data_IF_279685915584
#
_entry.id   IF_279685915584
#
_cell.length_a   1.000
_cell.length_b   1.000
_cell.length_c   1.000
_cell.angle_alpha   90.00
_cell.angle_beta   90.00
_cell.angle_gamma   90.00
#
_symmetry.space_group_name_H-M   'P 1'
#
loop_
_entity.id
_entity.type
_entity.pdbx_description
1 polymer ?
2 non-polymer ?
3 non-polymer ?
4 non-polymer ?
5 non-polymer ?
6 water ?
#
# COMPACT_ATOMS: atom_id res chain seq x y z
N UNK A 1 -12.26 -11.33 13.15
CA UNK A 1 -13.09 -10.53 14.02
C UNK A 1 -12.86 -10.83 15.49
N UNK A 2 -13.12 -12.10 15.88
CA UNK A 2 -12.93 -12.58 17.26
C UNK A 2 -11.46 -12.44 17.69
N UNK A 3 -10.55 -12.65 16.72
CA UNK A 3 -9.10 -12.53 16.90
C UNK A 3 -8.75 -11.11 17.32
N UNK A 4 -9.40 -10.10 16.69
CA UNK A 4 -9.19 -8.68 16.97
C UNK A 4 -9.30 -8.32 18.44
N UNK A 5 -10.37 -8.78 19.10
CA UNK A 5 -10.59 -8.46 20.50
C UNK A 5 -9.54 -9.07 21.46
N UNK A 6 -8.79 -10.12 21.04
CA UNK A 6 -7.77 -10.78 21.87
C UNK A 6 -6.32 -10.26 21.63
N UNK A 7 -6.17 -9.19 20.83
CA UNK A 7 -4.86 -8.63 20.51
C UNK A 7 -4.40 -7.61 21.53
N UNK A 8 -3.09 -7.24 21.47
CA UNK A 8 -2.49 -6.22 22.32
C UNK A 8 -3.13 -4.88 21.97
N UNK A 9 -3.37 -4.05 22.97
CA UNK A 9 -3.98 -2.72 22.83
C UNK A 9 -3.32 -1.91 21.70
N UNK A 10 -1.96 -1.85 21.66
CA UNK A 10 -1.23 -1.10 20.64
C UNK A 10 -1.53 -1.54 19.23
N UNK A 11 -1.61 -2.87 19.02
CA UNK A 11 -1.93 -3.43 17.72
C UNK A 11 -3.34 -3.03 17.32
N UNK A 12 -4.27 -3.01 18.29
CA UNK A 12 -5.67 -2.61 18.05
C UNK A 12 -5.72 -1.17 17.55
N UNK A 13 -4.91 -0.29 18.14
CA UNK A 13 -4.81 1.10 17.72
C UNK A 13 -4.30 1.16 16.30
N UNK A 14 -3.29 0.33 15.97
CA UNK A 14 -2.73 0.24 14.62
C UNK A 14 -3.85 -0.03 13.61
N UNK A 15 -4.72 -0.98 13.93
CA UNK A 15 -5.86 -1.32 13.06
C UNK A 15 -6.83 -0.16 12.96
N UNK A 16 -7.09 0.49 14.10
CA UNK A 16 -7.95 1.66 14.14
C UNK A 16 -7.42 2.77 13.26
N UNK A 17 -6.14 3.11 13.46
CA UNK A 17 -5.48 4.17 12.71
C UNK A 17 -5.50 3.90 11.20
N UNK A 18 -5.09 2.69 10.76
CA UNK A 18 -5.10 2.34 9.33
C UNK A 18 -6.51 2.37 8.75
N UNK A 19 -7.52 1.96 9.55
CA UNK A 19 -8.91 1.98 9.12
C UNK A 19 -9.24 3.40 8.72
N UNK A 20 -9.15 4.31 9.70
CA UNK A 20 -9.44 5.74 9.55
C UNK A 20 -8.66 6.33 8.39
N UNK A 21 -7.35 6.06 8.38
CA UNK A 21 -6.44 6.51 7.34
C UNK A 21 -6.94 6.15 5.95
N UNK A 22 -7.24 4.83 5.75
CA UNK A 22 -7.76 4.30 4.49
C UNK A 22 -9.10 4.91 4.11
N UNK A 23 -10.02 5.02 5.10
CA UNK A 23 -11.34 5.63 4.88
C UNK A 23 -11.16 7.00 4.27
N UNK A 24 -10.44 7.87 4.99
CA UNK A 24 -10.13 9.22 4.53
C UNK A 24 -9.39 9.19 3.19
N UNK A 25 -8.51 8.20 2.96
CA UNK A 25 -7.88 8.08 1.64
C UNK A 25 -8.96 7.92 0.58
N UNK A 26 -9.85 6.93 0.77
CA UNK A 26 -10.92 6.62 -0.16
C UNK A 26 -11.74 7.83 -0.55
N UNK A 27 -12.34 8.49 0.46
CA UNK A 27 -13.18 9.70 0.28
C UNK A 27 -12.49 10.85 -0.48
N UNK A 28 -11.30 11.28 -0.01
CA UNK A 28 -10.65 12.48 -0.53
C UNK A 28 -9.54 12.24 -1.54
N UNK A 29 -8.56 11.41 -1.21
CA UNK A 29 -7.36 11.21 -2.03
C UNK A 29 -7.56 10.51 -3.38
N UNK A 30 -8.58 9.61 -3.50
CA UNK A 30 -8.90 8.86 -4.73
C UNK A 30 -9.28 9.76 -5.87
N UNK A 31 -9.96 10.86 -5.54
CA UNK A 31 -10.47 11.84 -6.46
C UNK A 31 -9.63 13.14 -6.55
N UNK A 32 -8.46 13.20 -5.91
CA UNK A 32 -7.64 14.41 -5.94
C UNK A 32 -7.06 14.75 -7.31
N UNK A 33 -6.90 13.77 -8.21
CA UNK A 33 -6.41 14.04 -9.57
C UNK A 33 -7.48 14.84 -10.32
N UNK A 34 -8.78 14.51 -10.07
CA UNK A 34 -9.95 15.18 -10.64
C UNK A 34 -9.83 16.66 -10.28
N UNK A 35 -9.64 16.96 -8.96
CA UNK A 35 -9.43 18.27 -8.36
C UNK A 35 -8.26 18.99 -9.04
N UNK A 36 -7.04 18.44 -8.94
CA UNK A 36 -5.86 19.03 -9.55
C UNK A 36 -6.03 19.28 -11.00
N UNK A 37 -6.64 18.36 -11.80
CA UNK A 37 -6.87 18.56 -13.25
C UNK A 37 -7.75 19.74 -13.50
N UNK A 38 -8.84 19.87 -12.71
CA UNK A 38 -9.80 20.96 -12.79
C UNK A 38 -9.15 22.34 -12.61
N UNK A 39 -8.38 22.54 -11.55
CA UNK A 39 -7.79 23.84 -11.25
C UNK A 39 -6.44 24.13 -11.90
N UNK A 40 -5.64 23.11 -12.09
CA UNK A 40 -4.30 23.24 -12.68
C UNK A 40 -4.20 22.45 -14.00
N UNK A 41 -3.04 22.45 -14.63
CA UNK A 41 -2.87 21.70 -15.87
C UNK A 41 -2.75 20.20 -15.64
N UNK A 42 -2.72 19.43 -16.71
CA UNK A 42 -2.48 18.00 -16.59
C UNK A 42 -0.99 17.76 -16.59
N UNK A 43 -0.22 18.75 -17.10
CA UNK A 43 1.24 18.76 -17.03
C UNK A 43 1.58 19.02 -15.57
N UNK A 44 0.89 20.01 -14.94
CA UNK A 44 1.02 20.38 -13.54
C UNK A 44 0.59 19.19 -12.66
N UNK A 45 -0.63 18.62 -12.88
CA UNK A 45 -1.10 17.49 -12.07
C UNK A 45 -0.06 16.33 -12.04
N UNK A 46 0.54 16.00 -13.19
CA UNK A 46 1.58 14.98 -13.32
C UNK A 46 2.82 15.30 -12.52
N UNK A 47 3.30 16.55 -12.61
CA UNK A 47 4.46 17.02 -11.84
C UNK A 47 4.14 16.95 -10.34
N UNK A 48 2.92 17.40 -9.96
CA UNK A 48 2.46 17.39 -8.58
C UNK A 48 2.47 15.99 -7.94
N UNK A 49 1.80 15.04 -8.58
CA UNK A 49 1.72 13.65 -8.12
C UNK A 49 3.12 12.97 -8.03
N UNK A 50 4.06 13.39 -8.90
CA UNK A 50 5.45 12.91 -8.91
C UNK A 50 6.13 13.41 -7.67
N UNK A 51 5.98 14.72 -7.34
CA UNK A 51 6.57 15.32 -6.15
C UNK A 51 6.04 14.68 -4.93
N UNK A 52 4.71 14.56 -4.80
CA UNK A 52 4.11 13.91 -3.63
C UNK A 52 4.64 12.48 -3.35
N UNK A 53 4.81 11.65 -4.40
CA UNK A 53 5.35 10.29 -4.34
C UNK A 53 6.80 10.26 -3.83
N UNK A 54 7.64 11.22 -4.32
CA UNK A 54 9.04 11.40 -3.91
C UNK A 54 9.03 11.88 -2.45
N UNK A 55 8.15 12.84 -2.14
CA UNK A 55 7.99 13.36 -0.79
C UNK A 55 7.68 12.24 0.21
N UNK A 56 6.68 11.39 -0.08
CA UNK A 56 6.23 10.33 0.80
C UNK A 56 7.29 9.23 0.96
N UNK A 57 8.06 8.92 -0.11
CA UNK A 57 9.16 7.96 -0.06
C UNK A 57 10.19 8.48 0.95
N UNK A 58 10.55 9.78 0.83
CA UNK A 58 11.48 10.43 1.76
C UNK A 58 10.92 10.42 3.18
N UNK A 59 9.59 10.61 3.34
CA UNK A 59 8.93 10.54 4.64
C UNK A 59 9.17 9.17 5.23
N UNK A 60 9.00 8.14 4.41
CA UNK A 60 9.21 6.75 4.80
C UNK A 60 10.63 6.41 5.22
N UNK A 61 11.63 6.94 4.50
CA UNK A 61 13.02 6.68 4.85
C UNK A 61 13.38 7.33 6.22
N UNK A 62 13.01 8.61 6.40
CA UNK A 62 13.24 9.34 7.65
C UNK A 62 12.49 8.69 8.81
N UNK A 63 11.21 8.30 8.61
CA UNK A 63 10.41 7.66 9.65
C UNK A 63 11.01 6.34 10.08
N UNK A 64 11.52 5.57 9.11
CA UNK A 64 12.15 4.28 9.36
C UNK A 64 13.34 4.41 10.27
N UNK A 65 14.23 5.35 9.95
CA UNK A 65 15.41 5.62 10.76
C UNK A 65 15.00 6.13 12.14
N UNK A 66 14.29 7.24 12.22
CA UNK A 66 13.88 7.80 13.51
C UNK A 66 13.07 6.84 14.36
N UNK A 67 12.49 5.81 13.77
CA UNK A 67 11.73 4.84 14.53
C UNK A 67 12.70 3.96 15.32
N UNK A 68 13.90 3.74 14.77
CA UNK A 68 14.98 2.96 15.35
C UNK A 68 15.79 3.80 16.32
N UNK A 69 16.19 5.02 15.89
CA UNK A 69 16.97 6.00 16.65
C UNK A 69 16.24 6.36 17.94
N UNK A 70 15.07 6.97 17.84
CA UNK A 70 14.22 7.30 18.99
C UNK A 70 13.19 6.18 19.09
N UNK A 71 12.08 6.41 19.78
CA UNK A 71 11.08 5.34 19.82
C UNK A 71 10.19 5.32 18.59
N UNK A 72 9.22 4.38 18.54
CA UNK A 72 8.23 4.34 17.46
C UNK A 72 7.19 5.43 17.70
N UNK A 73 6.65 5.52 18.97
CA UNK A 73 5.66 6.51 19.40
C UNK A 73 5.98 8.00 19.08
N UNK A 74 7.20 8.56 19.39
CA UNK A 74 7.48 9.96 19.04
C UNK A 74 7.23 10.23 17.55
N UNK A 75 7.86 9.43 16.68
CA UNK A 75 7.73 9.50 15.23
C UNK A 75 6.25 9.50 14.83
N UNK A 76 5.47 8.54 15.34
CA UNK A 76 4.04 8.43 15.05
C UNK A 76 3.31 9.66 15.46
N UNK A 77 3.58 10.17 16.68
CA UNK A 77 2.97 11.40 17.22
C UNK A 77 3.34 12.62 16.35
N UNK A 78 4.59 12.66 15.84
CA UNK A 78 5.05 13.73 14.96
C UNK A 78 4.25 13.69 13.69
N UNK A 79 4.07 12.49 13.14
CA UNK A 79 3.30 12.30 11.93
C UNK A 79 1.92 12.89 12.05
N UNK A 80 1.16 12.52 13.10
CA UNK A 80 -0.19 13.05 13.30
C UNK A 80 -0.23 14.58 13.40
N UNK A 81 0.76 15.21 14.10
CA UNK A 81 0.84 16.67 14.20
C UNK A 81 0.95 17.27 12.81
N UNK A 82 1.85 16.73 11.95
CA UNK A 82 2.03 17.15 10.54
C UNK A 82 0.70 17.08 9.80
N UNK A 83 -0.01 15.93 9.96
CA UNK A 83 -1.31 15.66 9.35
C UNK A 83 -2.31 16.76 9.75
N UNK A 84 -2.44 17.07 11.08
CA UNK A 84 -3.32 18.13 11.59
C UNK A 84 -3.09 19.43 10.87
N UNK A 85 -1.82 19.85 10.80
CA UNK A 85 -1.39 21.06 10.12
C UNK A 85 -1.80 21.04 8.64
N UNK A 86 -1.56 19.93 7.97
CA UNK A 86 -1.95 19.77 6.59
C UNK A 86 -3.45 19.81 6.41
N UNK A 87 -4.19 19.04 7.19
CA UNK A 87 -5.64 18.95 7.12
C UNK A 87 -6.29 20.29 7.37
N UNK A 88 -5.83 21.03 8.41
CA UNK A 88 -6.38 22.33 8.80
C UNK A 88 -6.14 23.33 7.70
N UNK A 89 -4.91 23.35 7.16
CA UNK A 89 -4.54 24.25 6.08
C UNK A 89 -5.27 23.90 4.78
N UNK A 90 -5.52 22.60 4.53
CA UNK A 90 -6.29 22.21 3.35
C UNK A 90 -7.73 22.70 3.51
N UNK A 91 -8.33 22.63 4.74
CA UNK A 91 -9.69 23.11 4.99
C UNK A 91 -9.76 24.59 4.68
N UNK A 92 -8.83 25.38 5.26
CA UNK A 92 -8.74 26.82 5.03
C UNK A 92 -8.40 27.22 3.59
N UNK A 93 -7.84 26.32 2.75
CA UNK A 93 -7.49 26.60 1.34
C UNK A 93 -8.62 26.27 0.36
N UNK A 94 -9.67 25.61 0.85
CA UNK A 94 -10.78 25.22 0.02
C UNK A 94 -12.09 25.85 0.43
N UNK A 95 -12.02 27.10 0.90
CA UNK A 95 -13.25 27.80 1.26
C UNK A 95 -13.98 28.19 -0.03
N UNK A 96 -15.29 27.82 -0.17
CA UNK A 96 -16.03 28.18 -1.40
C UNK A 96 -15.89 29.66 -1.73
N UNK A 97 -15.58 29.93 -2.99
CA UNK A 97 -15.36 31.28 -3.50
C UNK A 97 -13.92 31.74 -3.35
N UNK A 98 -13.18 31.13 -2.40
CA UNK A 98 -11.77 31.44 -2.15
C UNK A 98 -10.82 30.21 -2.32
N UNK A 99 -11.25 29.19 -3.13
CA UNK A 99 -10.51 27.93 -3.37
C UNK A 99 -9.08 28.18 -3.93
N UNK A 100 -8.04 27.75 -3.18
CA UNK A 100 -6.64 27.88 -3.57
C UNK A 100 -6.08 26.48 -3.80
N UNK A 101 -5.94 26.08 -5.09
CA UNK A 101 -5.42 24.76 -5.39
C UNK A 101 -3.98 24.53 -4.96
N UNK A 102 -3.06 25.48 -5.25
CA UNK A 102 -1.63 25.35 -4.94
C UNK A 102 -1.37 25.18 -3.47
N UNK A 103 -2.13 25.92 -2.66
CA UNK A 103 -2.07 25.89 -1.19
C UNK A 103 -2.53 24.49 -0.77
N UNK A 104 -3.68 24.00 -1.34
CA UNK A 104 -4.24 22.66 -1.11
C UNK A 104 -3.24 21.58 -1.46
N UNK A 105 -2.42 21.78 -2.52
CA UNK A 105 -1.40 20.81 -2.90
C UNK A 105 -0.41 20.66 -1.78
N UNK A 106 0.14 21.80 -1.27
CA UNK A 106 1.11 21.84 -0.19
C UNK A 106 0.52 21.18 1.04
N UNK A 107 -0.73 21.49 1.39
CA UNK A 107 -1.44 20.90 2.53
C UNK A 107 -1.56 19.36 2.43
N UNK A 108 -1.84 18.87 1.23
CA UNK A 108 -1.96 17.45 0.93
C UNK A 108 -0.62 16.79 0.89
N UNK A 109 0.43 17.56 0.53
CA UNK A 109 1.82 17.10 0.54
C UNK A 109 2.17 16.82 2.01
N UNK A 110 1.71 17.69 2.92
CA UNK A 110 1.92 17.53 4.36
C UNK A 110 1.23 16.31 4.87
N UNK A 111 -0.08 16.17 4.61
CA UNK A 111 -0.89 15.01 5.05
C UNK A 111 -0.29 13.66 4.62
N UNK A 112 0.11 13.54 3.33
CA UNK A 112 0.75 12.33 2.81
C UNK A 112 2.01 11.98 3.61
N UNK A 113 2.89 12.98 3.81
CA UNK A 113 4.12 12.93 4.56
C UNK A 113 3.88 12.43 6.00
N UNK A 114 2.95 13.11 6.70
CA UNK A 114 2.52 12.81 8.06
C UNK A 114 1.98 11.41 8.18
N UNK A 115 1.14 11.01 7.20
CA UNK A 115 0.57 9.65 7.15
C UNK A 115 1.62 8.58 6.99
N UNK A 116 2.63 8.79 6.13
CA UNK A 116 3.66 7.77 5.98
C UNK A 116 4.50 7.61 7.19
N UNK A 117 4.62 8.66 8.03
CA UNK A 117 5.34 8.56 9.30
C UNK A 117 4.61 7.57 10.19
N UNK A 118 3.29 7.79 10.38
CA UNK A 118 2.39 6.94 11.15
C UNK A 118 2.34 5.50 10.57
N UNK A 119 2.46 5.37 9.24
CA UNK A 119 2.49 4.05 8.60
C UNK A 119 3.86 3.36 8.83
N UNK A 120 4.97 3.96 8.38
CA UNK A 120 6.33 3.42 8.51
C UNK A 120 6.64 2.96 9.93
N UNK A 121 6.42 3.81 10.93
CA UNK A 121 6.67 3.48 12.33
C UNK A 121 5.67 2.44 12.81
N UNK A 122 4.42 2.56 12.41
CA UNK A 122 3.37 1.60 12.76
C UNK A 122 3.70 0.18 12.32
N UNK A 123 4.35 0.04 11.14
CA UNK A 123 4.81 -1.24 10.60
C UNK A 123 5.85 -1.82 11.53
N UNK A 124 6.82 -0.98 11.98
CA UNK A 124 7.88 -1.37 12.91
C UNK A 124 7.24 -1.86 14.19
N UNK A 125 6.25 -1.11 14.69
CA UNK A 125 5.48 -1.44 15.89
C UNK A 125 4.70 -2.75 15.75
N UNK A 126 4.16 -3.03 14.56
CA UNK A 126 3.44 -4.29 14.37
C UNK A 126 4.35 -5.47 14.77
N UNK A 127 5.59 -5.46 14.25
CA UNK A 127 6.61 -6.46 14.53
C UNK A 127 6.94 -6.51 16.03
N UNK A 128 7.07 -5.35 16.66
CA UNK A 128 7.39 -5.25 18.07
C UNK A 128 6.39 -5.89 19.01
N UNK A 129 5.10 -5.71 18.78
CA UNK A 129 4.06 -6.25 19.66
C UNK A 129 3.46 -7.58 19.16
N UNK A 130 4.12 -8.18 18.16
CA UNK A 130 3.72 -9.46 17.58
C UNK A 130 4.78 -10.55 17.79
N UNK A 131 4.29 -11.79 17.86
CA UNK A 131 5.05 -13.02 17.97
C UNK A 131 4.83 -13.72 16.65
N UNK A 132 5.69 -14.68 16.30
CA UNK A 132 5.58 -15.45 15.07
C UNK A 132 4.21 -16.11 14.84
N UNK A 133 3.52 -16.51 15.95
CA UNK A 133 2.20 -17.17 15.93
C UNK A 133 1.03 -16.25 15.48
N UNK A 134 0.97 -15.00 15.99
CA UNK A 134 -0.13 -14.07 15.66
C UNK A 134 0.24 -13.01 14.62
N UNK A 135 1.49 -13.00 14.12
CA UNK A 135 1.94 -12.01 13.14
C UNK A 135 1.08 -11.98 11.86
N UNK A 136 0.87 -13.14 11.22
CA UNK A 136 0.07 -13.24 9.99
C UNK A 136 -1.35 -12.76 10.22
N UNK A 137 -1.95 -13.07 11.39
CA UNK A 137 -3.31 -12.65 11.76
C UNK A 137 -3.42 -11.11 11.72
N UNK A 138 -2.44 -10.43 12.35
CA UNK A 138 -2.35 -8.97 12.39
C UNK A 138 -2.29 -8.42 10.98
N UNK A 139 -1.32 -8.89 10.17
CA UNK A 139 -1.14 -8.42 8.80
C UNK A 139 -2.37 -8.55 7.95
N UNK A 140 -3.10 -9.67 8.08
CA UNK A 140 -4.31 -9.80 7.31
C UNK A 140 -5.41 -8.90 7.86
N UNK A 141 -5.58 -8.81 9.19
CA UNK A 141 -6.56 -7.90 9.79
C UNK A 141 -6.34 -6.46 9.33
N UNK A 142 -5.07 -6.05 9.27
CA UNK A 142 -4.61 -4.76 8.79
C UNK A 142 -5.11 -4.61 7.35
N UNK A 143 -4.62 -5.48 6.45
CA UNK A 143 -4.95 -5.57 5.05
C UNK A 143 -6.46 -5.59 4.78
N UNK A 144 -7.21 -6.29 5.62
CA UNK A 144 -8.65 -6.39 5.49
C UNK A 144 -9.30 -5.06 5.84
N UNK A 145 -8.99 -4.51 7.04
CA UNK A 145 -9.52 -3.24 7.52
C UNK A 145 -9.39 -2.14 6.49
N UNK A 146 -8.20 -2.03 5.84
CA UNK A 146 -7.92 -1.04 4.80
C UNK A 146 -8.87 -1.16 3.60
N UNK A 147 -9.07 -2.38 3.09
CA UNK A 147 -9.93 -2.67 1.95
C UNK A 147 -11.38 -2.32 2.22
N UNK A 148 -11.92 -2.77 3.38
CA UNK A 148 -13.28 -2.44 3.78
C UNK A 148 -13.47 -0.91 3.90
N UNK A 149 -12.51 -0.22 4.55
CA UNK A 149 -12.56 1.22 4.73
C UNK A 149 -12.38 2.01 3.44
N UNK A 150 -11.49 1.60 2.50
CA UNK A 150 -11.36 2.31 1.22
C UNK A 150 -12.68 2.28 0.45
N UNK A 151 -13.46 1.17 0.60
CA UNK A 151 -14.78 1.02 -0.03
C UNK A 151 -15.75 2.00 0.61
N UNK A 152 -15.83 2.04 1.95
CA UNK A 152 -16.72 2.97 2.65
C UNK A 152 -16.36 4.42 2.31
N UNK A 153 -15.05 4.69 2.24
CA UNK A 153 -14.48 5.96 1.83
C UNK A 153 -14.97 6.33 0.45
N UNK A 154 -14.74 5.43 -0.55
CA UNK A 154 -15.16 5.58 -1.96
C UNK A 154 -16.66 5.90 -2.14
N UNK A 155 -17.54 5.23 -1.37
CA UNK A 155 -18.99 5.42 -1.39
C UNK A 155 -19.32 6.85 -0.96
N UNK A 156 -18.91 7.24 0.28
CA UNK A 156 -19.11 8.61 0.79
C UNK A 156 -18.47 9.65 -0.13
N UNK A 157 -17.31 9.31 -0.67
CA UNK A 157 -16.54 10.14 -1.59
C UNK A 157 -17.32 10.52 -2.81
N UNK A 158 -17.87 9.52 -3.54
CA UNK A 158 -18.68 9.75 -4.74
C UNK A 158 -19.82 10.73 -4.47
N UNK A 159 -20.58 10.48 -3.39
CA UNK A 159 -21.73 11.28 -2.95
C UNK A 159 -21.40 12.74 -2.69
N UNK A 160 -20.29 13.02 -1.96
CA UNK A 160 -19.95 14.38 -1.54
C UNK A 160 -18.70 15.05 -2.12
N UNK A 161 -17.87 14.37 -2.91
CA UNK A 161 -16.66 15.03 -3.41
C UNK A 161 -16.94 16.28 -4.21
N UNK A 162 -17.71 16.16 -5.33
CA UNK A 162 -18.02 17.31 -6.18
C UNK A 162 -18.90 18.35 -5.45
N UNK A 163 -20.04 17.94 -4.82
CA UNK A 163 -20.85 18.91 -4.09
C UNK A 163 -20.27 19.53 -2.82
N UNK A 164 -19.77 18.71 -1.86
CA UNK A 164 -19.30 19.21 -0.57
C UNK A 164 -17.89 18.79 -0.22
N UNK A 165 -16.91 19.29 -0.96
CA UNK A 165 -15.50 18.99 -0.73
C UNK A 165 -15.11 19.23 0.70
N UNK A 166 -15.30 20.48 1.19
CA UNK A 166 -14.99 20.89 2.55
C UNK A 166 -15.48 19.94 3.61
N UNK A 167 -16.68 19.32 3.43
CA UNK A 167 -17.21 18.36 4.38
C UNK A 167 -16.27 17.17 4.57
N UNK A 168 -15.69 16.69 3.49
CA UNK A 168 -14.73 15.60 3.53
C UNK A 168 -13.50 16.05 4.27
N UNK A 169 -13.01 17.28 3.94
CA UNK A 169 -11.84 17.89 4.58
C UNK A 169 -12.05 18.06 6.08
N UNK A 170 -13.27 18.44 6.49
CA UNK A 170 -13.63 18.57 7.90
C UNK A 170 -13.50 17.19 8.51
N UNK A 171 -14.10 16.18 7.85
CA UNK A 171 -14.07 14.80 8.29
C UNK A 171 -12.64 14.31 8.37
N UNK A 172 -11.80 14.65 7.38
CA UNK A 172 -10.39 14.27 7.36
C UNK A 172 -9.69 14.77 8.59
N UNK A 173 -9.91 16.07 8.94
CA UNK A 173 -9.31 16.70 10.10
C UNK A 173 -9.76 16.00 11.36
N UNK A 174 -11.05 15.67 11.41
CA UNK A 174 -11.60 14.99 12.58
C UNK A 174 -11.02 13.59 12.73
N UNK A 175 -10.83 12.83 11.62
CA UNK A 175 -10.20 11.50 11.71
C UNK A 175 -8.77 11.65 12.23
N UNK A 176 -8.01 12.65 11.70
CA UNK A 176 -6.64 12.97 12.12
C UNK A 176 -6.61 13.20 13.64
N UNK A 177 -7.57 13.99 14.18
CA UNK A 177 -7.67 14.25 15.61
C UNK A 177 -7.79 12.96 16.38
N UNK A 178 -8.82 12.14 16.05
CA UNK A 178 -9.08 10.85 16.68
C UNK A 178 -7.78 10.08 16.78
N UNK A 179 -7.15 9.87 15.61
CA UNK A 179 -5.86 9.22 15.46
C UNK A 179 -4.78 9.89 16.34
N UNK A 180 -4.69 11.26 16.35
CA UNK A 180 -3.71 11.99 17.16
C UNK A 180 -3.88 11.71 18.62
N UNK A 181 -5.10 11.80 19.14
CA UNK A 181 -5.32 11.53 20.54
C UNK A 181 -4.95 10.13 20.91
N UNK A 182 -5.42 9.16 20.10
CA UNK A 182 -5.13 7.75 20.26
C UNK A 182 -3.64 7.57 20.38
N UNK A 183 -2.87 8.04 19.36
CA UNK A 183 -1.42 7.93 19.30
C UNK A 183 -0.75 8.52 20.54
N UNK A 184 -1.20 9.67 21.01
CA UNK A 184 -0.64 10.36 22.17
C UNK A 184 -1.01 9.71 23.54
N UNK A 185 -2.30 9.60 23.82
CA UNK A 185 -2.81 9.12 25.07
C UNK A 185 -2.81 7.60 25.19
N UNK A 186 -3.62 6.92 24.37
CA UNK A 186 -3.83 5.47 24.40
C UNK A 186 -2.59 4.63 24.06
N UNK A 187 -1.78 5.04 23.08
CA UNK A 187 -0.62 4.26 22.67
C UNK A 187 0.56 4.33 23.63
N UNK A 188 1.21 3.15 23.82
CA UNK A 188 2.40 2.94 24.64
C UNK A 188 3.56 2.58 23.71
N UNK A 189 4.75 3.08 24.01
CA UNK A 189 5.96 2.84 23.20
C UNK A 189 6.25 1.34 23.15
N UNK A 190 6.65 0.83 21.98
CA UNK A 190 6.97 -0.60 21.88
C UNK A 190 8.44 -0.91 21.69
N UNK A 191 9.29 0.10 21.43
CA UNK A 191 10.68 -0.20 21.18
C UNK A 191 11.64 0.73 21.82
N UNK A 192 12.63 0.14 22.50
CA UNK A 192 13.73 0.80 23.18
C UNK A 192 15.07 0.33 22.55
N UNK A 193 15.81 1.23 21.84
CA UNK A 193 17.10 0.81 21.23
C UNK A 193 18.22 0.58 22.26
N UNK A 194 19.27 -0.20 21.88
CA UNK A 194 20.41 -0.51 22.78
C UNK A 194 21.76 -0.12 22.15
N UNK A 198 22.28 7.83 16.29
CA UNK A 198 22.83 6.96 15.24
C UNK A 198 23.13 7.75 13.98
N UNK A 199 23.68 7.08 12.94
CA UNK A 199 23.96 7.71 11.66
C UNK A 199 23.04 7.11 10.62
N UNK A 200 22.32 7.96 9.87
CA UNK A 200 21.39 7.52 8.83
C UNK A 200 22.09 6.67 7.78
N UNK A 201 23.25 7.10 7.23
CA UNK A 201 23.90 6.23 6.25
C UNK A 201 24.30 4.90 6.85
N UNK A 202 24.90 4.92 8.04
CA UNK A 202 25.27 3.69 8.72
C UNK A 202 24.08 2.79 9.02
N UNK A 203 22.93 3.39 9.38
CA UNK A 203 21.68 2.68 9.64
C UNK A 203 21.17 1.94 8.41
N UNK A 204 21.27 2.57 7.23
CA UNK A 204 20.82 1.92 6.02
C UNK A 204 21.86 0.99 5.44
N UNK A 205 23.16 1.35 5.51
CA UNK A 205 24.27 0.53 5.02
C UNK A 205 24.16 -0.90 5.54
N UNK A 206 23.83 -1.07 6.85
CA UNK A 206 23.67 -2.39 7.48
C UNK A 206 22.52 -3.20 6.85
N UNK A 207 21.34 -2.58 6.68
CA UNK A 207 20.19 -3.26 6.07
C UNK A 207 20.49 -3.59 4.60
N UNK A 208 21.14 -2.68 3.85
CA UNK A 208 21.51 -2.96 2.45
C UNK A 208 22.58 -4.06 2.36
N UNK A 209 23.43 -4.18 3.40
CA UNK A 209 24.43 -5.23 3.44
C UNK A 209 23.81 -6.59 3.75
N UNK A 210 22.57 -6.62 4.32
CA UNK A 210 21.84 -7.86 4.59
C UNK A 210 21.39 -8.51 3.26
N UNK A 211 22.31 -9.32 2.65
CA UNK A 211 22.09 -10.03 1.39
C UNK A 211 20.84 -10.90 1.40
N UNK A 212 20.57 -11.65 2.51
CA UNK A 212 19.37 -12.49 2.56
C UNK A 212 18.08 -11.66 2.45
N UNK A 213 18.02 -10.51 3.13
CA UNK A 213 16.87 -9.62 3.05
C UNK A 213 16.79 -8.96 1.68
N UNK A 214 17.94 -8.52 1.16
CA UNK A 214 18.03 -7.89 -0.17
C UNK A 214 17.53 -8.75 -1.28
N UNK A 215 17.77 -10.06 -1.19
CA UNK A 215 17.28 -11.03 -2.17
C UNK A 215 15.74 -11.03 -2.08
N UNK A 216 15.20 -11.12 -0.84
CA UNK A 216 13.76 -11.13 -0.60
C UNK A 216 13.14 -9.87 -1.13
N UNK A 217 13.81 -8.71 -0.91
CA UNK A 217 13.39 -7.41 -1.39
C UNK A 217 13.22 -7.47 -2.91
N UNK A 218 14.25 -7.96 -3.62
CA UNK A 218 14.19 -8.16 -5.07
C UNK A 218 13.03 -9.03 -5.52
N UNK A 219 12.69 -10.08 -4.71
CA UNK A 219 11.56 -10.98 -4.97
C UNK A 219 10.27 -10.20 -4.78
N UNK A 220 10.18 -9.46 -3.65
CA UNK A 220 9.03 -8.65 -3.27
C UNK A 220 8.73 -7.58 -4.35
N UNK A 221 9.79 -6.92 -4.91
CA UNK A 221 9.65 -5.92 -5.98
C UNK A 221 8.98 -6.56 -7.22
N UNK A 222 9.41 -7.77 -7.61
CA UNK A 222 8.84 -8.48 -8.74
C UNK A 222 7.38 -8.86 -8.55
N UNK A 223 6.97 -9.29 -7.35
CA UNK A 223 5.57 -9.62 -7.06
C UNK A 223 4.71 -8.37 -6.89
N UNK A 224 5.27 -7.25 -6.34
CA UNK A 224 4.58 -5.95 -6.24
C UNK A 224 4.58 -5.27 -7.61
N UNK A 225 5.34 -5.81 -8.59
CA UNK A 225 5.44 -5.32 -9.98
C UNK A 225 4.16 -5.69 -10.71
N UNK A 226 3.56 -6.81 -10.32
CA UNK A 226 2.31 -7.33 -10.85
C UNK A 226 1.21 -6.44 -10.38
N UNK A 227 1.24 -6.04 -9.09
CA UNK A 227 0.23 -5.12 -8.54
C UNK A 227 0.30 -3.77 -9.26
N UNK A 228 1.54 -3.31 -9.62
CA UNK A 228 1.83 -2.06 -10.34
C UNK A 228 1.25 -2.05 -11.73
N UNK A 229 0.60 -3.16 -12.13
CA UNK A 229 -0.04 -3.27 -13.42
C UNK A 229 -1.25 -2.36 -13.50
N UNK A 230 -2.06 -2.28 -12.43
CA UNK A 230 -3.23 -1.38 -12.35
C UNK A 230 -2.85 0.08 -12.60
N UNK A 231 -1.65 0.47 -12.15
CA UNK A 231 -1.07 1.79 -12.30
C UNK A 231 -0.53 2.07 -13.70
N UNK A 232 0.10 1.07 -14.37
CA UNK A 232 0.78 1.30 -15.63
C UNK A 232 0.22 0.60 -16.90
N UNK A 233 -0.17 -0.71 -16.87
CA UNK A 233 -0.57 -1.42 -18.11
C UNK A 233 -2.01 -1.86 -18.22
N UNK A 234 -2.76 -2.00 -17.13
CA UNK A 234 -4.17 -2.37 -17.22
C UNK A 234 -4.99 -1.20 -17.85
N UNK A 235 -4.77 0.09 -17.44
CA UNK A 235 -5.51 1.20 -18.07
C UNK A 235 -5.22 1.35 -19.57
N UNK A 236 -3.93 1.32 -19.96
CA UNK A 236 -3.48 1.41 -21.35
C UNK A 236 -4.13 0.28 -22.10
N UNK A 237 -4.14 -0.92 -21.54
CA UNK A 237 -4.77 -2.02 -22.25
C UNK A 237 -6.24 -1.77 -22.51
N UNK A 238 -7.01 -1.49 -21.47
CA UNK A 238 -8.44 -1.29 -21.57
C UNK A 238 -8.81 -0.04 -22.39
N UNK A 239 -8.19 1.11 -22.10
CA UNK A 239 -8.42 2.35 -22.85
C UNK A 239 -8.06 2.15 -24.31
N UNK A 240 -6.93 1.45 -24.61
CA UNK A 240 -6.46 1.17 -25.97
C UNK A 240 -7.30 0.15 -26.69
N UNK A 241 -7.68 -0.97 -26.03
CA UNK A 241 -8.46 -1.98 -26.75
C UNK A 241 -9.52 -2.71 -25.93
N UNK A 242 -10.41 -1.99 -25.23
CA UNK A 242 -11.49 -2.69 -24.53
C UNK A 242 -12.81 -2.56 -25.28
N UNK A 243 -13.43 -3.73 -25.61
CA UNK A 243 -14.72 -3.83 -26.30
C UNK A 243 -15.82 -3.35 -25.35
N UNK A 244 -16.49 -2.23 -25.68
CA UNK A 244 -17.55 -1.66 -24.84
C UNK A 244 -18.79 -2.57 -24.80
N UNK A 245 -19.30 -2.87 -23.58
CA UNK A 245 -20.48 -3.70 -23.33
C UNK A 245 -21.57 -2.79 -22.76
N UNK A 246 -22.75 -2.72 -23.43
CA UNK A 246 -23.86 -1.86 -23.00
C UNK A 246 -24.45 -2.31 -21.66
N UNK A 253 -15.46 0.86 -23.04
CA UNK A 253 -15.33 1.76 -21.91
C UNK A 253 -14.32 1.20 -20.89
N UNK A 254 -13.09 1.05 -21.37
CA UNK A 254 -11.97 0.52 -20.61
C UNK A 254 -11.78 1.14 -19.25
N UNK A 255 -11.68 2.47 -19.19
CA UNK A 255 -11.48 3.17 -17.92
C UNK A 255 -12.63 2.91 -16.93
N UNK A 256 -13.86 2.73 -17.44
CA UNK A 256 -15.01 2.39 -16.60
C UNK A 256 -14.89 0.94 -16.14
N UNK A 257 -14.41 0.04 -17.00
CA UNK A 257 -14.20 -1.35 -16.65
C UNK A 257 -13.09 -1.53 -15.61
N UNK A 258 -11.94 -0.84 -15.82
CA UNK A 258 -10.79 -0.83 -14.92
C UNK A 258 -11.25 -0.42 -13.51
N UNK A 259 -12.17 0.57 -13.43
CA UNK A 259 -12.77 1.03 -12.21
C UNK A 259 -13.54 -0.12 -11.57
N UNK A 260 -14.31 -0.89 -12.35
CA UNK A 260 -15.07 -2.05 -11.85
C UNK A 260 -14.16 -3.06 -11.16
N UNK A 261 -13.07 -3.45 -11.85
CA UNK A 261 -12.04 -4.39 -11.41
C UNK A 261 -11.57 -4.07 -9.99
N UNK A 262 -11.18 -2.80 -9.71
CA UNK A 262 -10.74 -2.33 -8.39
C UNK A 262 -11.83 -2.59 -7.36
N UNK A 263 -13.06 -2.14 -7.63
CA UNK A 263 -14.22 -2.34 -6.77
C UNK A 263 -14.41 -3.83 -6.50
N UNK A 264 -14.42 -4.65 -7.56
CA UNK A 264 -14.56 -6.09 -7.48
C UNK A 264 -13.54 -6.68 -6.51
N UNK A 265 -12.24 -6.40 -6.75
CA UNK A 265 -11.09 -6.88 -5.99
C UNK A 265 -11.17 -6.53 -4.51
N UNK A 266 -11.42 -5.25 -4.17
CA UNK A 266 -11.57 -4.83 -2.79
C UNK A 266 -12.74 -5.59 -2.12
N UNK A 267 -13.90 -5.69 -2.83
CA UNK A 267 -15.10 -6.41 -2.37
C UNK A 267 -14.74 -7.88 -2.09
N UNK A 268 -14.02 -8.53 -3.02
CA UNK A 268 -13.58 -9.92 -2.89
C UNK A 268 -12.68 -10.13 -1.67
N UNK A 269 -11.74 -9.19 -1.42
CA UNK A 269 -10.87 -9.24 -0.23
C UNK A 269 -11.72 -9.19 1.04
N UNK A 270 -12.64 -8.21 1.13
CA UNK A 270 -13.56 -8.02 2.26
C UNK A 270 -14.33 -9.31 2.56
N UNK A 271 -14.79 -10.01 1.51
CA UNK A 271 -15.62 -11.20 1.65
C UNK A 271 -14.88 -12.52 1.82
N UNK A 272 -13.84 -12.76 1.02
CA UNK A 272 -13.14 -14.04 1.04
C UNK A 272 -11.91 -14.13 1.93
N UNK A 273 -11.56 -13.07 2.68
CA UNK A 273 -10.39 -13.04 3.57
C UNK A 273 -10.36 -14.24 4.52
N UNK A 274 -11.37 -14.33 5.40
CA UNK A 274 -11.54 -15.38 6.39
C UNK A 274 -11.55 -16.77 5.74
N UNK A 275 -12.40 -16.95 4.68
CA UNK A 275 -12.56 -18.21 3.93
C UNK A 275 -11.23 -18.70 3.38
N UNK A 276 -10.58 -17.92 2.52
CA UNK A 276 -9.28 -18.27 1.95
C UNK A 276 -8.25 -18.47 3.03
N UNK A 277 -8.38 -17.76 4.17
CA UNK A 277 -7.48 -17.94 5.30
C UNK A 277 -7.68 -19.31 5.90
N UNK A 278 -8.95 -19.77 6.00
CA UNK A 278 -9.26 -21.08 6.56
C UNK A 278 -8.50 -22.18 5.81
N UNK A 279 -8.47 -22.12 4.47
CA UNK A 279 -7.76 -23.05 3.59
C UNK A 279 -6.22 -22.94 3.71
N UNK A 280 -5.71 -21.74 4.05
CA UNK A 280 -4.28 -21.46 4.11
C UNK A 280 -3.76 -21.31 5.53
N UNK A 281 -4.59 -21.63 6.54
CA UNK A 281 -4.30 -21.47 7.97
C UNK A 281 -2.87 -21.89 8.36
N UNK A 282 -2.46 -23.13 8.06
CA UNK A 282 -1.12 -23.55 8.46
C UNK A 282 -0.16 -23.73 7.28
N UNK A 283 -0.28 -22.87 6.25
CA UNK A 283 0.63 -22.88 5.10
C UNK A 283 1.96 -22.20 5.52
N UNK A 284 3.07 -22.49 4.81
CA UNK A 284 4.35 -21.80 5.02
C UNK A 284 4.22 -20.46 4.28
N UNK A 285 5.05 -19.47 4.68
CA UNK A 285 5.04 -18.17 4.02
C UNK A 285 5.71 -18.30 2.66
N UNK A 286 6.71 -19.19 2.54
CA UNK A 286 7.39 -19.49 1.29
C UNK A 286 6.31 -19.93 0.26
N UNK A 287 5.32 -20.77 0.71
CA UNK A 287 4.20 -21.31 -0.08
C UNK A 287 3.18 -20.27 -0.51
N UNK A 288 2.62 -19.58 0.50
CA UNK A 288 1.63 -18.52 0.34
C UNK A 288 2.08 -17.46 -0.64
N UNK A 289 3.35 -17.03 -0.52
CA UNK A 289 3.97 -16.07 -1.44
C UNK A 289 3.88 -16.59 -2.86
N UNK A 290 4.30 -17.86 -3.10
CA UNK A 290 4.32 -18.52 -4.40
C UNK A 290 2.89 -18.76 -4.96
N UNK A 291 1.93 -19.24 -4.14
CA UNK A 291 0.57 -19.46 -4.65
C UNK A 291 -0.13 -18.16 -4.98
N UNK A 292 0.04 -17.17 -4.10
CA UNK A 292 -0.48 -15.82 -4.28
C UNK A 292 0.11 -15.13 -5.49
N UNK A 293 1.46 -15.09 -5.57
CA UNK A 293 2.23 -14.52 -6.69
C UNK A 293 2.06 -15.29 -8.00
N UNK A 294 1.50 -16.53 -7.94
CA UNK A 294 1.22 -17.35 -9.11
C UNK A 294 -0.12 -16.93 -9.69
N UNK A 295 -1.17 -16.87 -8.82
CA UNK A 295 -2.53 -16.46 -9.21
C UNK A 295 -2.59 -15.01 -9.64
N UNK A 296 -1.80 -14.14 -8.96
CA UNK A 296 -1.69 -12.73 -9.28
C UNK A 296 -1.15 -12.55 -10.67
N UNK A 297 -0.05 -13.26 -11.04
CA UNK A 297 0.53 -13.21 -12.37
C UNK A 297 -0.43 -13.80 -13.42
N UNK A 298 -1.05 -14.97 -13.12
CA UNK A 298 -2.01 -15.65 -14.02
C UNK A 298 -3.22 -14.74 -14.28
N UNK A 299 -3.80 -14.17 -13.22
CA UNK A 299 -4.93 -13.24 -13.31
C UNK A 299 -4.67 -12.07 -14.24
N UNK A 300 -3.49 -11.44 -14.10
CA UNK A 300 -3.06 -10.31 -14.94
C UNK A 300 -2.84 -10.72 -16.38
N UNK A 301 -2.16 -11.86 -16.59
CA UNK A 301 -1.90 -12.41 -17.93
C UNK A 301 -3.23 -12.66 -18.68
N UNK A 302 -4.21 -13.32 -18.01
CA UNK A 302 -5.56 -13.62 -18.55
C UNK A 302 -6.25 -12.33 -18.95
N UNK A 303 -6.18 -11.30 -18.09
CA UNK A 303 -6.76 -9.97 -18.34
C UNK A 303 -6.11 -9.30 -19.55
N UNK A 304 -4.77 -9.41 -19.67
CA UNK A 304 -4.02 -8.80 -20.77
C UNK A 304 -4.28 -9.44 -22.11
N UNK A 305 -4.52 -10.75 -22.11
CA UNK A 305 -4.76 -11.48 -23.34
C UNK A 305 -6.24 -11.51 -23.76
N UNK A 306 -7.17 -11.04 -22.90
CA UNK A 306 -8.60 -10.99 -23.26
C UNK A 306 -9.13 -9.53 -23.30
N UNK A 307 -10.18 -9.28 -24.14
CA UNK A 307 -10.79 -7.96 -24.35
C UNK A 307 -12.36 -8.01 -24.17
N UNK A 308 -12.87 -9.06 -23.52
CA UNK A 308 -14.31 -9.25 -23.26
C UNK A 308 -14.57 -9.11 -21.74
N UNK A 309 -15.83 -8.78 -21.35
CA UNK A 309 -16.21 -8.61 -19.96
C UNK A 309 -16.20 -9.90 -19.11
N UNK A 310 -16.84 -10.98 -19.60
CA UNK A 310 -16.95 -12.23 -18.84
C UNK A 310 -15.56 -12.81 -18.49
N UNK A 311 -14.57 -12.92 -19.44
CA UNK A 311 -13.26 -13.46 -19.05
C UNK A 311 -12.52 -12.57 -18.08
N UNK A 312 -12.42 -11.24 -18.37
CA UNK A 312 -11.74 -10.27 -17.51
C UNK A 312 -12.26 -10.33 -16.07
N UNK A 313 -13.60 -10.32 -15.90
CA UNK A 313 -14.22 -10.38 -14.59
C UNK A 313 -13.75 -11.62 -13.84
N UNK A 314 -13.77 -12.79 -14.50
CA UNK A 314 -13.29 -14.05 -13.92
C UNK A 314 -11.79 -13.92 -13.62
N UNK A 315 -11.01 -13.44 -14.62
CA UNK A 315 -9.57 -13.23 -14.53
C UNK A 315 -9.23 -12.40 -13.28
N UNK A 316 -10.05 -11.39 -13.00
CA UNK A 316 -9.96 -10.52 -11.85
C UNK A 316 -10.17 -11.24 -10.55
N UNK A 317 -11.14 -12.17 -10.56
CA UNK A 317 -11.43 -13.01 -9.41
C UNK A 317 -10.16 -13.83 -9.06
N UNK A 318 -9.51 -14.47 -10.08
CA UNK A 318 -8.27 -15.25 -9.95
C UNK A 318 -7.15 -14.43 -9.30
N UNK A 319 -6.90 -13.20 -9.83
CA UNK A 319 -5.88 -12.30 -9.31
C UNK A 319 -6.14 -12.01 -7.85
N UNK A 320 -7.39 -11.61 -7.50
CA UNK A 320 -7.72 -11.30 -6.12
C UNK A 320 -7.46 -12.53 -5.23
N UNK A 321 -7.75 -13.76 -5.72
CA UNK A 321 -7.48 -14.98 -4.95
C UNK A 321 -6.00 -15.03 -4.55
N UNK A 322 -5.13 -14.79 -5.53
CA UNK A 322 -3.68 -14.72 -5.34
C UNK A 322 -3.25 -13.61 -4.41
N UNK A 323 -3.74 -12.40 -4.64
CA UNK A 323 -3.40 -11.26 -3.81
C UNK A 323 -3.73 -11.49 -2.33
N UNK A 324 -4.93 -12.04 -2.02
CA UNK A 324 -5.37 -12.32 -0.64
C UNK A 324 -4.39 -13.22 0.13
N UNK A 325 -3.87 -14.26 -0.52
CA UNK A 325 -2.92 -15.18 0.10
C UNK A 325 -1.55 -14.49 0.21
N UNK A 326 -1.06 -13.95 -0.92
CA UNK A 326 0.24 -13.29 -1.08
C UNK A 326 0.50 -12.19 -0.07
N UNK A 327 -0.42 -11.23 0.06
CA UNK A 327 -0.23 -10.07 0.92
C UNK A 327 0.21 -10.47 2.35
N UNK A 328 -0.61 -11.18 3.17
CA UNK A 328 -0.14 -11.50 4.54
C UNK A 328 1.12 -12.34 4.60
N UNK A 329 1.29 -13.30 3.68
CA UNK A 329 2.45 -14.20 3.67
C UNK A 329 3.78 -13.46 3.43
N UNK A 330 3.85 -12.54 2.44
CA UNK A 330 5.06 -11.76 2.18
C UNK A 330 5.38 -10.81 3.33
N UNK A 331 4.32 -10.18 3.89
CA UNK A 331 4.42 -9.23 5.00
C UNK A 331 5.04 -9.91 6.23
N UNK A 332 4.68 -11.22 6.52
CA UNK A 332 5.25 -11.98 7.64
C UNK A 332 6.66 -12.45 7.34
N UNK A 333 6.92 -12.93 6.09
CA UNK A 333 8.24 -13.39 5.67
C UNK A 333 9.33 -12.32 5.92
N UNK A 334 9.00 -11.06 5.58
CA UNK A 334 9.86 -9.90 5.75
C UNK A 334 10.19 -9.65 7.20
N UNK A 335 9.17 -9.71 8.08
CA UNK A 335 9.32 -9.54 9.52
C UNK A 335 10.29 -10.58 10.11
N UNK A 336 10.20 -11.84 9.64
CA UNK A 336 11.08 -12.90 10.09
C UNK A 336 12.53 -12.67 9.65
N UNK A 337 12.72 -12.15 8.40
CA UNK A 337 14.04 -11.83 7.83
C UNK A 337 14.67 -10.55 8.43
N UNK A 338 13.84 -9.78 9.17
CA UNK A 338 14.18 -8.51 9.81
C UNK A 338 14.93 -8.63 11.09
N UNK A 339 15.99 -7.81 11.22
CA UNK A 339 16.83 -7.69 12.43
C UNK A 339 15.99 -7.00 13.52
N UNK A 340 15.80 -7.63 14.72
CA UNK A 340 14.96 -7.02 15.78
C UNK A 340 15.37 -5.63 16.27
N UNK A 341 16.66 -5.28 16.14
CA UNK A 341 17.14 -3.97 16.57
C UNK A 341 16.94 -2.91 15.49
N UNK A 342 17.04 -3.33 14.21
CA UNK A 342 16.90 -2.41 13.08
C UNK A 342 15.60 -2.57 12.28
N UNK A 343 14.47 -2.92 12.94
CA UNK A 343 13.18 -3.10 12.26
C UNK A 343 12.77 -1.85 11.50
N UNK A 344 12.92 -0.68 12.14
CA UNK A 344 12.61 0.62 11.56
C UNK A 344 13.31 0.87 10.25
N UNK A 345 14.64 0.68 10.19
CA UNK A 345 15.47 0.84 8.99
C UNK A 345 15.02 -0.09 7.90
N UNK A 346 14.68 -1.35 8.24
CA UNK A 346 14.23 -2.39 7.30
C UNK A 346 12.92 -2.00 6.63
N UNK A 347 11.97 -1.46 7.41
CA UNK A 347 10.71 -0.93 6.88
C UNK A 347 10.93 0.29 5.97
N UNK A 348 11.94 1.11 6.31
CA UNK A 348 12.38 2.23 5.50
C UNK A 348 12.84 1.75 4.13
N UNK A 349 13.65 0.66 4.08
CA UNK A 349 14.18 0.03 2.87
C UNK A 349 13.04 -0.52 2.06
N UNK A 350 12.04 -1.13 2.72
CA UNK A 350 10.83 -1.68 2.12
C UNK A 350 9.96 -0.64 1.36
N UNK A 351 10.24 0.66 1.54
CA UNK A 351 9.50 1.68 0.81
C UNK A 351 9.86 1.62 -0.66
N UNK A 352 11.16 1.39 -0.99
CA UNK A 352 11.71 1.31 -2.35
C UNK A 352 10.96 0.32 -3.28
N UNK A 353 10.30 -0.74 -2.72
CA UNK A 353 9.60 -1.75 -3.54
C UNK A 353 8.52 -1.17 -4.44
N UNK A 354 7.71 -0.19 -3.95
CA UNK A 354 6.62 0.44 -4.69
C UNK A 354 7.12 1.36 -5.80
N UNK A 355 8.07 2.33 -5.57
CA UNK A 355 8.56 3.16 -6.68
C UNK A 355 9.25 2.38 -7.80
N UNK A 356 10.18 1.45 -7.45
CA UNK A 356 10.92 0.62 -8.40
C UNK A 356 9.98 -0.25 -9.22
N UNK A 357 9.09 -1.01 -8.54
CA UNK A 357 8.08 -1.87 -9.20
C UNK A 357 7.20 -1.01 -10.13
N UNK A 358 6.90 0.24 -9.71
CA UNK A 358 6.09 1.17 -10.49
C UNK A 358 6.85 1.68 -11.70
N UNK A 359 8.10 2.16 -11.49
CA UNK A 359 8.96 2.68 -12.57
C UNK A 359 9.16 1.61 -13.62
N UNK A 360 9.52 0.40 -13.22
CA UNK A 360 9.73 -0.69 -14.16
C UNK A 360 8.47 -1.04 -14.93
N UNK A 361 7.29 -1.08 -14.27
CA UNK A 361 6.03 -1.37 -14.92
C UNK A 361 5.68 -0.27 -15.94
N UNK A 362 5.95 0.99 -15.58
CA UNK A 362 5.75 2.15 -16.45
C UNK A 362 6.67 2.15 -17.66
N UNK A 363 7.99 1.85 -17.41
CA UNK A 363 9.07 1.71 -18.40
C UNK A 363 8.73 0.59 -19.38
N UNK A 364 8.18 -0.53 -18.85
CA UNK A 364 7.69 -1.68 -19.63
C UNK A 364 6.54 -1.23 -20.52
N UNK A 365 5.63 -0.39 -20.03
CA UNK A 365 4.48 0.12 -20.76
C UNK A 365 4.89 1.01 -21.97
N UNK A 366 6.08 1.67 -21.91
CA UNK A 366 6.62 2.49 -23.00
C UNK A 366 6.86 1.64 -24.25
N UNK A 367 7.29 0.38 -24.05
CA UNK A 367 7.55 -0.60 -25.10
C UNK A 367 6.29 -1.46 -25.33
N UNK A 368 5.17 -1.21 -24.60
CA UNK A 368 3.95 -2.02 -24.75
C UNK A 368 3.46 -2.14 -26.20
N UNK A 369 3.34 -1.03 -26.99
CA UNK A 369 2.88 -1.15 -28.38
C UNK A 369 3.71 -2.11 -29.24
N UNK A 370 5.06 -2.02 -29.16
CA UNK A 370 5.99 -2.87 -29.92
C UNK A 370 5.77 -4.38 -29.67
N UNK A 371 5.83 -4.80 -28.39
CA UNK A 371 5.71 -6.20 -27.96
C UNK A 371 4.26 -6.73 -27.91
N UNK A 372 3.26 -5.83 -27.69
CA UNK A 372 1.81 -6.12 -27.57
C UNK A 372 1.47 -6.98 -26.34
N UNK A 373 0.16 -7.22 -26.08
CA UNK A 373 -0.36 -7.97 -24.93
C UNK A 373 0.29 -9.33 -24.69
N UNK A 374 0.45 -10.14 -25.76
CA UNK A 374 1.09 -11.46 -25.66
C UNK A 374 2.54 -11.29 -25.22
N UNK A 375 3.26 -10.35 -25.85
CA UNK A 375 4.66 -9.99 -25.53
C UNK A 375 4.85 -9.51 -24.11
N UNK A 376 3.98 -8.58 -23.66
CA UNK A 376 3.96 -8.02 -22.30
C UNK A 376 3.82 -9.14 -21.27
N UNK A 377 2.82 -10.02 -21.46
CA UNK A 377 2.54 -11.15 -20.57
C UNK A 377 3.76 -12.06 -20.36
N UNK A 378 4.56 -12.31 -21.43
CA UNK A 378 5.79 -13.11 -21.36
C UNK A 378 6.72 -12.50 -20.32
N UNK A 379 6.94 -11.17 -20.40
CA UNK A 379 7.77 -10.41 -19.44
C UNK A 379 7.23 -10.54 -18.01
N UNK A 380 5.91 -10.51 -17.83
CA UNK A 380 5.29 -10.69 -16.54
C UNK A 380 5.58 -12.09 -16.01
N UNK A 381 5.19 -13.12 -16.77
CA UNK A 381 5.41 -14.53 -16.42
C UNK A 381 6.86 -14.82 -16.05
N UNK A 382 7.81 -14.37 -16.92
CA UNK A 382 9.25 -14.52 -16.75
C UNK A 382 9.77 -13.85 -15.44
N UNK A 383 9.32 -12.60 -15.16
CA UNK A 383 9.71 -11.88 -13.94
C UNK A 383 9.08 -12.51 -12.69
N UNK A 384 7.87 -13.07 -12.84
CA UNK A 384 7.19 -13.77 -11.77
C UNK A 384 7.96 -15.05 -11.43
N UNK A 385 8.53 -15.73 -12.47
CA UNK A 385 9.36 -16.94 -12.31
C UNK A 385 10.60 -16.54 -11.51
N UNK A 386 11.15 -15.33 -11.80
CA UNK A 386 12.29 -14.78 -11.08
C UNK A 386 11.95 -14.60 -9.63
N UNK A 387 10.75 -14.04 -9.34
CA UNK A 387 10.25 -13.84 -7.97
C UNK A 387 10.28 -15.16 -7.22
N UNK A 388 9.78 -16.24 -7.84
CA UNK A 388 9.78 -17.57 -7.23
C UNK A 388 11.21 -18.02 -6.86
N UNK A 389 12.15 -17.85 -7.80
CA UNK A 389 13.56 -18.21 -7.63
C UNK A 389 14.14 -17.45 -6.41
N UNK A 390 14.04 -16.10 -6.42
CA UNK A 390 14.57 -15.26 -5.36
C UNK A 390 13.96 -15.53 -3.98
N UNK A 391 12.63 -15.84 -3.90
CA UNK A 391 11.99 -16.17 -2.63
C UNK A 391 12.61 -17.45 -2.05
N UNK A 392 12.79 -18.50 -2.89
CA UNK A 392 13.39 -19.78 -2.46
C UNK A 392 14.81 -19.59 -1.94
N UNK A 393 15.65 -18.85 -2.70
CA UNK A 393 17.02 -18.46 -2.35
C UNK A 393 17.04 -17.79 -0.96
N UNK A 394 16.25 -16.70 -0.79
CA UNK A 394 16.15 -15.97 0.48
C UNK A 394 15.68 -16.86 1.63
N UNK A 395 14.53 -17.56 1.49
CA UNK A 395 13.98 -18.44 2.53
C UNK A 395 15.01 -19.48 2.94
N UNK A 396 15.69 -20.09 1.94
CA UNK A 396 16.73 -21.08 2.18
C UNK A 396 17.83 -20.54 3.08
N UNK A 397 18.46 -19.42 2.69
CA UNK A 397 19.53 -18.77 3.46
C UNK A 397 19.07 -18.49 4.89
N UNK A 398 17.86 -17.88 5.04
CA UNK A 398 17.27 -17.55 6.34
C UNK A 398 17.02 -18.79 7.17
N UNK A 399 16.44 -19.87 6.58
CA UNK A 399 16.15 -21.14 7.26
C UNK A 399 17.35 -21.69 8.09
N UNK A 400 18.59 -21.52 7.56
CA UNK A 400 19.87 -21.87 8.21
C UNK A 400 19.96 -21.27 9.60
N UNK A 401 19.67 -19.95 9.73
CA UNK A 401 19.71 -19.10 10.93
C UNK A 401 18.79 -19.53 12.10
N UNK A 402 17.88 -20.54 11.90
CA UNK A 402 16.92 -21.14 12.86
C UNK A 402 17.31 -20.94 14.35
#
# INVERSE_FOLDING_TARGET
GKEFWNLDKNLQLRLGIVFLGAFSYGTVFSSMTIYYNQYLGSAITGILLALSAVATFVAGILAGFFADRNGRKPVMVFGTIIQLLGAALAIASNLPGHVNPWSTFIAFLLISFGYNFVITAGNAMIIDASNAENRKVVFMLDYWAQNLSVILGAALGAWLFRPAFEALLVILLLTVLVSFFLTTFVMTETFKPTVKVDNIFQAYKTVLQDKTYMIFMGANIATTFIIMQFDNFLPVHLSNSFKTITFWGFEIYGQRMLTIYLILACVLVVLLMTTLNRLTKDWSHQKGFIWGSLFMAIGMIFSFLTTTFTPIFIAGIVYTLGEIVYTPSVQTLGADLMNPEKIGSYNGVAAIKMPIASILAGLLVSISPMIKAIGVSLVLALTEVLAIILVLVAVNRHQKTKLNLEVLFQG
#
